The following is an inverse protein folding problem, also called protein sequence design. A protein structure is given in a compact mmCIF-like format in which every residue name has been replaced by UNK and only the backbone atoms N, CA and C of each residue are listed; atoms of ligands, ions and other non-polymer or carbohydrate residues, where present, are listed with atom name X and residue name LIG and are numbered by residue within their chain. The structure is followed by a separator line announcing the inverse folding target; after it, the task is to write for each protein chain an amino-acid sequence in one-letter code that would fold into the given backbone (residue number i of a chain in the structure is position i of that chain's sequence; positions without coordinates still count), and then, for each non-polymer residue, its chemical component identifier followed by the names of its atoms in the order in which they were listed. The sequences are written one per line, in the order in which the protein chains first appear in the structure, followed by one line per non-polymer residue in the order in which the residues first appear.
data_IF_963032353275
#
_entry.id   IF_963032353275
#
_cell.length_a   1.000
_cell.length_b   1.000
_cell.length_c   1.000
_cell.angle_alpha   90.00
_cell.angle_beta   90.00
_cell.angle_gamma   90.00
#
_symmetry.space_group_name_H-M   'P 1'
#
loop_
_entity.id
_entity.type
_entity.pdbx_description
1 polymer ?
#
# COMPACT_ATOMS: atom_id res chain seq x y z
N UNK A 1 -3.16 7.53 -23.12
CA UNK A 1 -2.70 6.78 -21.44
C UNK A 1 -3.16 6.01 -21.29
N UNK A 2 -4.56 5.71 -21.03
CA UNK A 2 -5.03 4.60 -19.93
C UNK A 2 -5.06 3.74 -20.87
N UNK A 3 -5.32 3.40 -22.15
CA UNK A 3 -5.29 2.31 -22.47
C UNK A 3 -3.28 1.56 -22.63
N UNK A 4 -2.84 2.07 -22.70
CA UNK A 4 -1.51 1.87 -22.79
C UNK A 4 -1.11 1.47 -21.23
N UNK A 5 -1.24 2.42 -19.94
CA UNK A 5 -1.25 1.73 -18.99
C UNK A 5 -1.82 0.25 -18.55
N UNK A 6 -2.78 0.28 -19.10
CA UNK A 6 -3.36 -1.00 -19.05
C UNK A 6 -2.81 -2.60 -19.91
N UNK A 7 -2.86 -1.92 -20.94
CA UNK A 7 -1.53 -2.99 -21.72
C UNK A 7 -0.22 -3.57 -21.32
N UNK A 8 0.73 -2.28 -20.67
CA UNK A 8 1.91 -2.68 -19.87
C UNK A 8 1.68 -3.09 -18.64
N UNK A 9 0.25 -3.09 -17.88
CA UNK A 9 -0.25 -4.27 -16.85
C UNK A 9 -0.10 -5.31 -17.02
N UNK A 10 -1.10 -5.49 -18.17
CA UNK A 10 -1.56 -6.81 -18.50
C UNK A 10 0.19 -7.78 -18.97
N UNK A 11 0.71 -7.02 -19.63
CA UNK A 11 1.86 -7.45 -20.44
C UNK A 11 2.70 -7.87 -19.16
N UNK A 12 3.11 -7.08 -18.15
CA UNK A 12 3.78 -7.07 -17.13
C UNK A 12 3.41 -8.27 -16.14
N UNK A 13 1.72 -8.28 -16.06
CA UNK A 13 1.10 -9.61 -15.56
C UNK A 13 1.52 -10.84 -15.83
N UNK A 14 1.20 -10.80 -17.02
CA UNK A 14 1.15 -12.33 -18.22
C UNK A 14 2.30 -12.58 -17.97
N UNK A 15 4.12 -11.50 -18.20
CA UNK A 15 5.36 -11.73 -17.70
C UNK A 15 5.78 -12.50 -16.46
N UNK A 16 5.48 -12.02 -15.61
CA UNK A 16 5.46 -12.37 -14.27
C UNK A 16 5.05 -14.32 -14.11
N UNK A 17 3.36 -14.31 -14.47
CA UNK A 17 3.28 -15.63 -14.66
C UNK A 17 3.76 -16.69 -14.99
N UNK A 18 4.46 -16.40 -16.26
CA UNK A 18 5.34 -17.09 -17.11
C UNK A 18 6.44 -17.58 -16.93
N UNK A 19 7.26 -16.27 -15.88
CA UNK A 19 8.56 -16.64 -15.11
C UNK A 19 8.38 -17.55 -14.15
N UNK A 20 6.68 -17.41 -13.25
CA UNK A 20 6.16 -18.29 -11.90
C UNK A 20 6.28 -19.89 -12.56
N UNK A 21 5.76 -20.21 -13.75
CA UNK A 21 5.59 -21.36 -14.34
C UNK A 21 6.90 -21.78 -14.88
N UNK A 22 7.82 -21.03 -15.41
CA UNK A 22 9.18 -21.84 -15.78
C UNK A 22 9.80 -21.71 -14.44
N UNK A 23 10.13 -21.19 -13.25
CA UNK A 23 10.59 -21.54 -12.13
C UNK A 23 9.91 -22.92 -11.86
N UNK A 24 8.70 -22.83 -11.57
CA UNK A 24 7.80 -24.36 -11.25
C UNK A 24 8.61 -25.28 -11.87
N UNK A 25 8.28 -25.61 -13.22
CA UNK A 25 9.05 -26.36 -14.45
C UNK A 25 10.41 -26.64 -13.99
N UNK A 26 11.42 -25.43 -13.66
CA UNK A 26 12.81 -26.06 -13.36
C UNK A 26 13.24 -26.29 -12.03
N UNK A 27 12.18 -26.47 -11.10
CA UNK A 27 12.67 -26.31 -9.78
C UNK A 27 11.24 -27.69 -9.63
N UNK A 28 11.69 -28.69 -9.79
CA UNK A 28 10.09 -29.51 -9.35
C UNK A 28 10.33 -30.34 -8.27
N UNK A 29 11.17 -30.75 -7.28
CA UNK A 29 11.57 -30.83 -6.49
C UNK A 29 10.76 -30.37 -4.97
N UNK A 30 10.65 -30.87 -4.57
CA UNK A 30 10.26 -30.71 -3.07
C UNK A 30 11.55 -30.10 -1.98
N UNK A 31 10.95 -29.46 -0.80
CA UNK A 31 11.67 -29.54 0.21
C UNK A 31 10.96 -29.32 1.63
N UNK A 32 11.55 -30.13 2.00
CA UNK A 32 11.22 -30.67 3.67
C UNK A 32 11.58 -29.14 4.47
N UNK A 33 10.05 -28.30 5.12
CA UNK A 33 10.50 -27.48 6.09
C UNK A 33 9.92 -28.28 7.72
N UNK A 34 11.39 -27.82 8.04
CA UNK A 34 10.60 -28.19 9.50
C UNK A 34 10.16 -26.52 10.27
N UNK A 35 9.34 -26.61 10.70
CA UNK A 35 8.56 -25.29 11.41
C UNK A 35 8.62 -25.11 12.56
N UNK A 36 9.48 -25.67 13.00
CA UNK A 36 9.93 -25.85 14.91
C UNK A 36 8.44 -26.90 15.60
N UNK A 37 7.14 -26.46 15.03
CA UNK A 37 5.77 -27.33 15.52
C UNK A 37 5.56 -28.98 14.67
N UNK A 38 6.41 -28.44 13.31
CA UNK A 38 6.45 -29.95 12.48
C UNK A 38 6.59 -29.69 10.87
N UNK A 39 7.01 -30.86 10.34
CA UNK A 39 7.66 -30.59 8.86
C UNK A 39 6.88 -30.99 8.39
N UNK A 40 6.84 -29.97 7.21
CA UNK A 40 5.45 -30.24 6.16
C UNK A 40 6.32 -29.96 4.54
N UNK A 41 6.30 -31.25 3.27
CA UNK A 41 7.09 -31.22 2.19
C UNK A 41 6.32 -30.32 1.39
N UNK A 42 6.86 -29.75 0.97
CA UNK A 42 5.94 -28.80 -0.66
C UNK A 42 6.86 -28.41 -1.41
N UNK A 43 6.22 -28.48 -2.60
CA UNK A 43 7.10 -27.62 -3.98
C UNK A 43 7.91 -26.49 -3.88
N UNK A 44 9.49 -26.34 -4.09
CA UNK A 44 9.90 -25.33 -3.67
C UNK A 44 9.28 -24.08 -4.15
N UNK A 45 8.61 -24.00 -5.47
CA UNK A 45 7.90 -22.79 -5.81
C UNK A 45 6.47 -22.52 -5.87
N UNK A 46 6.11 -23.20 -4.52
CA UNK A 46 4.87 -23.12 -3.49
C UNK A 46 5.94 -22.14 -1.95
N UNK A 47 6.71 -22.99 -1.93
CA UNK A 47 7.09 -22.26 -0.76
C UNK A 47 7.75 -20.82 -0.77
N UNK A 48 8.49 -20.96 -2.41
CA UNK A 48 8.96 -19.56 -1.94
C UNK A 48 7.86 -18.34 -2.87
N UNK A 49 6.56 -18.87 -3.43
CA UNK A 49 5.62 -17.77 -3.52
C UNK A 49 4.82 -17.56 -2.35
N UNK A 50 4.95 -18.58 -1.33
CA UNK A 50 4.26 -18.13 -0.34
C UNK A 50 5.25 -16.92 0.60
N UNK A 51 6.21 -17.27 0.72
CA UNK A 51 7.63 -16.39 1.32
C UNK A 51 7.48 -15.02 0.68
N UNK A 52 6.93 -14.80 -0.61
CA UNK A 52 7.19 -13.50 -1.19
C UNK A 52 5.62 -13.24 -1.13
N UNK A 53 5.06 -13.83 -0.97
CA UNK A 53 3.18 -13.27 -0.54
C UNK A 53 3.34 -12.39 0.93
N UNK A 54 3.90 -13.31 2.13
CA UNK A 54 3.83 -13.17 3.32
C UNK A 54 4.83 -12.06 3.47
N UNK A 55 5.67 -11.69 2.47
CA UNK A 55 6.58 -10.68 2.57
C UNK A 55 6.01 -9.08 1.88
N UNK A 56 5.43 -9.62 1.33
CA UNK A 56 4.22 -8.48 0.35
C UNK A 56 3.54 -7.72 1.29
N UNK A 57 2.63 -8.95 2.21
CA UNK A 57 1.67 -8.45 3.38
C UNK A 57 2.08 -7.60 4.06
N UNK A 58 3.19 -7.67 4.77
CA UNK A 58 4.15 -7.39 6.03
C UNK A 58 4.67 -5.75 5.52
N UNK A 59 5.32 -5.83 3.63
CA UNK A 59 5.64 -4.29 3.70
C UNK A 59 4.06 -3.60 3.36
N UNK A 60 3.28 -4.27 3.03
CA UNK A 60 2.02 -3.13 2.83
C UNK A 60 1.89 -2.43 3.71
N UNK A 61 1.20 -3.61 5.20
CA UNK A 61 1.01 -3.14 6.40
C UNK A 61 2.13 -2.25 6.76
N UNK A 62 3.59 -2.21 6.68
CA UNK A 62 4.88 -1.34 7.79
C UNK A 62 4.36 -0.03 6.75
N UNK A 63 4.09 0.13 5.76
CA UNK A 63 3.83 1.15 4.75
C UNK A 63 2.68 1.74 4.68
N UNK A 64 1.36 1.00 5.08
CA UNK A 64 0.07 1.11 5.23
C UNK A 64 -0.18 1.90 6.03
N UNK A 65 0.21 1.97 7.25
CA UNK A 65 -0.03 2.60 8.81
C UNK A 65 0.51 4.04 8.55
N UNK A 66 1.46 4.13 8.15
CA UNK A 66 2.03 5.10 7.78
C UNK A 66 1.43 6.34 6.65
N UNK A 67 0.92 5.43 5.85
CA UNK A 67 0.29 6.40 4.77
C UNK A 67 -1.23 7.19 5.52
N UNK A 68 -1.75 6.01 6.25
CA UNK A 68 -3.03 6.47 6.48
C UNK A 68 -3.08 7.50 7.75
N UNK A 69 -1.72 7.33 8.35
CA UNK A 69 -1.42 8.83 9.20
C UNK A 69 -1.17 10.15 8.29
N UNK A 70 -0.42 9.80 8.00
CA UNK A 70 -0.17 11.14 6.56
C UNK A 70 -1.66 11.12 5.93
N UNK A 71 -2.62 11.04 5.88
CA UNK A 71 -4.10 10.85 5.09
C UNK A 71 -5.16 11.93 6.08
N UNK A 72 -4.77 11.10 7.65
CA UNK A 72 -5.64 11.58 9.20
C UNK A 72 -4.90 13.71 9.08
N UNK A 73 -3.69 13.72 9.09
CA UNK A 73 -2.67 14.36 9.35
C UNK A 73 -3.10 16.01 8.00
N UNK A 74 -3.11 15.38 6.74
CA UNK A 74 -3.60 15.90 5.79
C UNK A 74 -4.94 16.77 5.65
N UNK A 75 -6.27 15.80 6.55
CA UNK A 75 -7.38 16.07 6.71
C UNK A 75 -6.99 17.19 8.14
N UNK A 76 -6.55 16.52 8.83
CA UNK A 76 -6.55 18.22 10.18
C UNK A 76 -5.93 19.30 9.22
N UNK A 77 -4.91 19.41 8.71
CA UNK A 77 -4.00 20.44 8.42
C UNK A 77 -5.27 21.43 7.80
N UNK A 78 -5.37 20.29 6.71
CA UNK A 78 -6.96 21.27 5.85
C UNK A 78 -7.72 21.94 6.57
N UNK A 79 -8.37 21.01 7.84
CA UNK A 79 -9.50 21.31 8.25
C UNK A 79 -9.02 22.65 9.43
N UNK A 80 -7.77 22.96 9.55
CA UNK A 80 -7.34 24.06 10.48
C UNK A 80 -6.90 25.68 9.74
N UNK A 81 -6.57 24.99 8.49
CA UNK A 81 -6.41 25.94 7.50
C UNK A 81 -7.82 26.63 7.12
N UNK A 82 -9.23 26.01 6.89
CA UNK A 82 -10.47 26.60 6.82
C UNK A 82 -10.66 27.50 7.93
N UNK A 83 -10.74 26.59 9.16
CA UNK A 83 -11.09 27.52 10.59
C UNK A 83 -10.14 28.73 10.62
N UNK A 84 -9.22 28.92 10.45
CA UNK A 84 -8.00 30.22 10.54
C UNK A 84 -8.55 31.33 9.41
N UNK A 85 -8.92 30.90 8.23
CA UNK A 85 -9.30 31.61 7.21
C UNK A 85 -10.28 32.22 7.35
N UNK A 86 -11.56 31.54 8.04
CA UNK A 86 -13.01 31.99 8.40
C UNK A 86 -13.48 32.88 9.56
N UNK A 87 -11.99 32.49 10.36
CA UNK A 87 -11.63 33.45 12.03
C UNK A 87 -11.04 34.74 11.38
N UNK A 88 -10.07 34.99 10.34
CA UNK A 88 -9.63 36.02 10.04
C UNK A 88 -10.75 36.72 9.21
N UNK A 89 -11.79 36.24 8.30
CA UNK A 89 -12.58 37.24 7.86
C UNK A 89 -13.74 37.47 8.76
N UNK A 90 -13.98 36.51 9.84
CA UNK A 90 -15.21 37.23 10.78
C UNK A 90 -14.48 38.76 11.70
N UNK A 91 -13.02 38.55 11.91
CA UNK A 91 -12.76 39.82 12.72
C UNK A 91 -12.75 40.78 11.51
N UNK A 92 -12.21 40.72 10.55
CA UNK A 92 -12.21 41.31 9.56
C UNK A 92 -13.98 41.94 9.32
N UNK A 93 -14.55 41.89 9.35
CA UNK A 93 -16.37 41.69 9.48
C UNK A 93 -16.54 42.30 10.63
N UNK A 94 -15.98 42.70 11.46
CA UNK A 94 -16.38 43.08 12.69
C UNK A 94 -17.09 44.62 12.37
N UNK A 95 -17.97 44.85 12.34
CA UNK A 95 -18.42 46.33 12.60
C UNK A 95 -17.34 47.18 13.00
N UNK A 96 -16.74 48.29 12.97
CA UNK A 96 -16.68 49.08 14.13
C UNK A 96 -17.76 49.87 14.84
N UNK A 97 -17.78 49.10 16.09
CA UNK A 97 -19.22 49.99 16.73
C UNK A 97 -18.58 50.71 17.11
N UNK A 98 -18.83 52.08 16.93
CA UNK A 98 -18.73 53.34 17.13
C UNK A 98 -18.27 53.20 19.25
N UNK A 99 -17.28 53.52 19.39
CA UNK A 99 -16.49 53.74 20.82
C UNK A 99 -17.54 55.04 21.15
N UNK A 100 -18.67 55.42 21.37
CA UNK A 100 -19.62 56.40 21.99
C UNK A 100 -18.83 57.16 23.49
#
# INVERSE_FOLDING_TARGET
MKIFRTLIMIIGLGAVALLALVFDALNPANVQLDLAFGSVDVRKAKAFAIAVFLGWILGVLTVGGTVLRLLNERRRIRKSMRTAETEIHNLRNIPIQDVE
#
